data_IF_666258671608
#
_entry.id   IF_666258671608
#
_cell.length_a   1.000
_cell.length_b   1.000
_cell.length_c   1.000
_cell.angle_alpha   90.00
_cell.angle_beta   90.00
_cell.angle_gamma   90.00
#
_symmetry.space_group_name_H-M   'P 1'
#
loop_
_entity.id
_entity.type
_entity.pdbx_description
1 polymer ?
#
# COMPACT_ATOMS: atom_id res chain seq x y z
N UNK A 1 9.93 -12.44 24.18
CA UNK A 1 8.03 -13.21 23.68
C UNK A 1 8.39 -13.29 22.86
N UNK A 2 8.76 -14.11 21.74
CA UNK A 2 8.31 -14.74 20.61
C UNK A 2 6.54 -14.80 20.78
N UNK A 3 5.69 -13.81 20.02
CA UNK A 3 3.93 -14.16 19.68
C UNK A 3 4.20 -15.42 18.50
N UNK A 4 4.41 -16.41 18.85
CA UNK A 4 3.51 -17.09 18.45
C UNK A 4 2.31 -17.22 17.69
N UNK A 5 2.47 -16.62 16.33
CA UNK A 5 0.41 -16.85 16.35
C UNK A 5 0.38 -18.21 15.57
N UNK A 6 -0.83 -18.65 16.67
CA UNK A 6 -0.77 -20.18 16.10
C UNK A 6 -1.90 -20.04 14.97
N UNK A 7 -1.04 -20.50 13.55
CA UNK A 7 -1.48 -20.73 12.35
C UNK A 7 -2.63 -21.69 12.64
N UNK A 8 -3.23 -21.85 13.58
CA UNK A 8 -4.49 -23.29 13.40
C UNK A 8 -5.42 -22.64 12.64
N UNK A 9 -6.26 -23.27 11.78
CA UNK A 9 -7.71 -23.27 10.74
C UNK A 9 -8.32 -22.35 11.37
N UNK A 10 -8.41 -20.75 11.47
CA UNK A 10 -8.95 -20.05 11.15
C UNK A 10 -8.66 -18.91 10.03
N UNK A 11 -9.81 -18.66 9.18
CA UNK A 11 -9.18 -18.05 8.01
C UNK A 11 -9.39 -16.11 8.89
N UNK A 12 -8.10 -15.72 9.22
CA UNK A 12 -8.10 -14.44 10.17
C UNK A 12 -7.88 -13.49 8.66
N UNK A 13 -8.84 -12.78 8.39
CA UNK A 13 -8.79 -11.64 7.58
C UNK A 13 -8.45 -10.50 8.20
N UNK A 14 -7.40 -9.95 7.22
CA UNK A 14 -7.26 -8.30 7.38
C UNK A 14 -8.17 -7.66 7.55
N UNK A 15 -8.41 -6.55 8.61
CA UNK A 15 -9.59 -5.27 8.42
C UNK A 15 -8.65 -4.28 8.49
N UNK A 16 -9.59 -3.58 7.01
CA UNK A 16 -8.97 -2.29 6.91
C UNK A 16 -9.43 -1.56 7.91
N UNK A 17 -9.03 -0.09 8.61
CA UNK A 17 -9.89 0.74 9.13
C UNK A 17 -9.04 2.18 8.28
N UNK A 18 -10.26 3.34 8.32
CA UNK A 18 -10.32 4.30 7.26
C UNK A 18 -10.28 5.40 8.59
N UNK A 19 -10.05 6.50 7.60
CA UNK A 19 -9.49 7.65 8.71
C UNK A 19 -8.33 7.36 9.55
N UNK A 20 -7.55 6.41 9.81
CA UNK A 20 -6.15 6.26 10.90
C UNK A 20 -4.92 7.41 10.37
N UNK A 21 -5.66 8.32 9.92
CA UNK A 21 -3.85 9.39 9.67
C UNK A 21 -2.75 9.05 10.51
N UNK A 22 -2.95 9.21 11.94
CA UNK A 22 -2.23 9.32 12.85
C UNK A 22 -1.30 7.67 12.86
N UNK A 23 -2.02 6.90 13.08
CA UNK A 23 -1.43 5.46 13.00
C UNK A 23 -0.68 5.29 12.01
N UNK A 24 -1.33 5.66 10.88
CA UNK A 24 -0.38 4.81 9.35
C UNK A 24 0.77 5.61 9.17
N UNK A 25 0.30 6.81 9.67
CA UNK A 25 2.27 8.00 9.39
C UNK A 25 3.18 7.19 10.67
N UNK A 26 2.20 6.71 11.75
CA UNK A 26 3.28 6.12 12.81
C UNK A 26 4.33 4.97 11.99
N UNK A 27 3.59 4.13 11.38
CA UNK A 27 3.76 2.87 10.56
C UNK A 27 4.26 3.01 9.66
N UNK A 28 4.00 3.86 8.70
CA UNK A 28 5.03 4.35 7.53
C UNK A 28 6.05 4.88 8.19
N UNK A 29 6.66 5.97 8.87
CA UNK A 29 7.26 6.19 9.67
C UNK A 29 8.40 5.13 10.41
N UNK A 30 7.86 4.13 11.28
CA UNK A 30 8.42 2.81 11.22
C UNK A 30 9.47 1.79 10.35
N UNK A 31 8.66 1.81 9.32
CA UNK A 31 9.24 0.87 8.33
C UNK A 31 10.05 1.42 7.59
N UNK A 32 9.89 3.24 7.58
CA UNK A 32 11.29 3.85 7.04
C UNK A 32 12.46 3.83 7.81
N UNK A 33 12.00 3.99 8.88
CA UNK A 33 13.29 3.96 9.54
C UNK A 33 14.31 2.77 9.60
N UNK A 34 13.59 1.26 9.80
CA UNK A 34 14.38 0.74 9.81
C UNK A 34 14.51 -0.08 8.21
N UNK A 35 14.06 0.41 7.45
CA UNK A 35 14.60 0.55 5.55
C UNK A 35 15.63 1.28 5.87
N UNK A 36 15.96 2.32 6.28
CA UNK A 36 17.07 2.96 6.06
C UNK A 36 18.40 2.43 6.89
N UNK A 37 18.05 1.90 7.78
CA UNK A 37 18.88 1.31 8.80
C UNK A 37 19.64 -0.08 7.69
N UNK A 38 19.05 -0.77 7.37
CA UNK A 38 18.94 -1.87 6.22
C UNK A 38 19.66 -1.53 4.59
N UNK A 39 19.86 -0.25 4.65
CA UNK A 39 20.39 0.15 3.26
C UNK A 39 19.06 0.35 2.14
N UNK A 40 18.10 0.34 2.69
CA UNK A 40 17.09 0.11 1.24
C UNK A 40 16.07 1.67 1.12
N UNK A 41 16.39 2.20 0.01
CA UNK A 41 15.68 3.21 -0.71
C UNK A 41 14.24 3.25 -0.09
N UNK A 42 13.94 4.19 1.10
CA UNK A 42 12.60 4.18 1.68
C UNK A 42 12.24 6.17 1.79
N UNK A 43 10.94 6.10 1.89
CA UNK A 43 10.59 8.00 1.91
C UNK A 43 11.79 8.52 2.88
N UNK A 44 11.82 9.93 2.77
CA UNK A 44 11.96 10.27 3.48
C UNK A 44 11.31 10.96 4.82
N UNK A 45 11.62 11.27 5.91
CA UNK A 45 11.07 11.71 7.10
C UNK A 45 10.35 12.58 6.71
N UNK A 46 10.97 13.70 5.40
CA UNK A 46 9.88 15.11 5.63
C UNK A 46 8.46 14.79 4.73
N UNK A 47 9.00 13.55 3.79
CA UNK A 47 7.96 12.91 3.09
C UNK A 47 6.50 12.34 4.18
N UNK A 48 6.77 11.86 5.04
CA UNK A 48 5.59 11.19 5.75
C UNK A 48 5.28 12.14 7.26
N UNK A 49 4.52 13.59 6.88
CA UNK A 49 4.35 14.58 7.50
C UNK A 49 2.70 14.33 7.19
N UNK A 50 1.59 14.63 7.98
CA UNK A 50 0.52 15.00 7.24
C UNK A 50 0.33 16.28 6.79
N UNK A 51 1.03 17.36 6.54
CA UNK A 51 1.03 17.93 5.69
C UNK A 51 1.80 17.85 4.10
N UNK A 52 2.80 17.07 4.47
CA UNK A 52 2.86 16.98 2.71
C UNK A 52 2.48 15.31 2.26
N UNK A 53 1.81 14.78 3.13
CA UNK A 53 1.04 13.87 2.68
C UNK A 53 -0.41 14.61 1.73
N UNK A 54 -0.72 15.63 2.49
CA UNK A 54 -1.85 16.45 1.87
C UNK A 54 -1.54 16.91 0.75
N UNK A 55 -0.49 17.81 0.31
CA UNK A 55 0.26 17.74 -0.77
C UNK A 55 0.22 17.21 -1.44
N UNK A 56 0.21 15.96 -1.59
CA UNK A 56 0.22 15.18 -2.72
C UNK A 56 -1.17 14.47 -2.86
N UNK A 57 -2.13 15.37 -2.25
CA UNK A 57 -3.81 15.00 -2.35
C UNK A 57 -3.86 14.04 -1.93
N UNK A 58 -3.38 13.30 -0.83
CA UNK A 58 -3.57 12.76 0.01
C UNK A 58 -4.48 13.11 1.34
N UNK A 59 -6.05 12.77 1.21
CA UNK A 59 -6.79 13.34 2.23
C UNK A 59 -7.02 12.62 3.46
N UNK A 60 -7.43 12.79 4.72
CA UNK A 60 -7.50 12.40 6.08
C UNK A 60 -8.03 10.78 5.82
N UNK A 61 -9.27 11.04 5.18
CA UNK A 61 -9.88 9.69 4.69
C UNK A 61 -9.57 8.53 4.45
N UNK A 62 -8.15 8.90 3.22
CA UNK A 62 -7.60 7.89 2.72
C UNK A 62 -6.54 6.52 3.32
N UNK A 63 -6.51 7.86 4.44
CA UNK A 63 -5.34 6.75 5.42
C UNK A 63 -5.31 5.77 6.07
N UNK A 64 -4.83 4.47 5.91
CA UNK A 64 -5.96 3.08 6.16
C UNK A 64 -4.84 2.63 7.16
N UNK A 65 -4.90 1.91 8.21
CA UNK A 65 -4.25 0.35 9.13
C UNK A 65 -5.02 -0.63 8.25
N UNK A 66 -3.99 -1.17 8.21
CA UNK A 66 -4.53 -3.13 8.30
C UNK A 66 -4.76 -3.58 9.92
N UNK A 67 -5.47 -4.30 10.16
CA UNK A 67 -5.02 -5.21 11.85
C UNK A 67 -5.70 -6.14 11.21
N UNK A 68 -4.82 -7.39 11.87
CA UNK A 68 -4.89 -8.89 12.15
C UNK A 68 -4.73 -9.20 13.34
N UNK A 69 -6.10 -9.90 13.72
CA UNK A 69 -6.39 -10.56 15.23
C UNK A 69 -6.18 -9.41 16.22
N UNK A 70 -6.34 -8.25 15.99
CA UNK A 70 -6.25 -7.00 16.58
C UNK A 70 -5.12 -6.50 16.68
N UNK A 71 -4.16 -6.59 16.04
CA UNK A 71 -2.75 -5.96 15.80
C UNK A 71 -2.54 -5.08 14.90
N UNK A 72 -2.22 -3.98 14.74
CA UNK A 72 -1.84 -3.45 13.32
C UNK A 72 -0.75 -4.09 12.92
N UNK A 73 -0.67 -4.25 11.52
CA UNK A 73 0.14 -4.91 10.72
C UNK A 73 0.40 -4.12 9.47
N UNK A 74 -0.32 -3.42 9.18
CA UNK A 74 0.68 -2.83 7.77
C UNK A 74 -0.09 -0.76 7.77
N UNK A 75 0.24 -0.65 6.75
CA UNK A 75 -0.67 1.23 6.52
C UNK A 75 -0.35 1.37 4.98
N UNK A 76 -1.08 2.07 4.38
CA UNK A 76 -1.64 2.70 3.28
C UNK A 76 -2.30 3.62 2.94
N UNK A 77 -2.14 4.37 1.84
CA UNK A 77 -3.33 5.30 1.67
C UNK A 77 -4.12 5.07 0.69
N UNK A 78 -5.18 4.37 0.34
CA UNK A 78 -6.50 4.21 -0.62
C UNK A 78 -7.02 5.48 -0.69
N UNK A 79 -7.16 5.96 -2.49
CA UNK A 79 -7.39 6.60 -2.75
C UNK A 79 -8.42 6.30 -4.11
N UNK A 80 -9.78 7.36 -4.70
CA UNK A 80 -10.54 6.51 -5.41
C UNK A 80 -10.31 7.29 -6.85
N UNK A 81 -9.05 8.06 -6.89
CA UNK A 81 -9.00 8.85 -8.02
C UNK A 81 -6.97 9.05 -7.86
N UNK A 82 -6.54 8.94 -8.73
CA UNK A 82 -5.08 9.42 -9.41
C UNK A 82 -4.57 10.32 -10.35
N UNK A 83 -4.68 11.80 -10.48
CA UNK A 83 -4.69 12.59 -11.17
C UNK A 83 -2.88 12.88 -11.52
N UNK A 84 -2.09 11.74 -11.27
CA UNK A 84 -0.80 11.78 -11.35
C UNK A 84 -0.34 10.96 -12.08
N UNK A 85 -0.99 9.88 -12.04
CA UNK A 85 -0.27 8.27 -12.84
C UNK A 85 -0.95 8.33 -13.74
N UNK A 86 -2.44 8.18 -13.32
CA UNK A 86 -4.05 7.79 -14.18
C UNK A 86 -4.89 9.19 -14.60
N UNK A 87 -4.49 10.35 -15.01
CA UNK A 87 -5.02 11.12 -15.70
C UNK A 87 -6.16 11.17 -15.89
N UNK A 88 -6.50 9.87 -17.23
CA UNK A 88 -7.20 9.88 -17.70
C UNK A 88 -8.49 9.22 -17.42
N UNK A 89 -8.33 8.60 -16.48
CA UNK A 89 -8.95 7.22 -15.42
C UNK A 89 -10.30 7.89 -15.56
N UNK A 90 -11.34 6.99 -15.28
CA UNK A 90 -12.36 7.81 -14.60
C UNK A 90 -12.36 8.03 -13.27
N UNK A 91 -13.10 8.74 -12.35
CA UNK A 91 -13.58 9.04 -11.06
C UNK A 91 -14.13 7.29 -10.62
N UNK A 92 -13.26 7.12 -9.63
CA UNK A 92 -14.16 5.47 -8.73
C UNK A 92 -14.23 4.17 -9.92
N UNK A 93 -13.25 4.13 -11.09
CA UNK A 93 -13.01 3.23 -11.65
C UNK A 93 -12.23 1.95 -10.97
N UNK A 94 -11.02 2.62 -9.97
CA UNK A 94 -10.49 1.87 -9.57
C UNK A 94 -9.55 2.47 -8.10
N UNK A 95 -9.27 1.55 -7.53
CA UNK A 95 -8.85 1.89 -5.78
C UNK A 95 -7.47 2.15 -5.88
N UNK A 96 -6.79 3.07 -5.89
CA UNK A 96 -5.35 3.44 -5.82
C UNK A 96 -4.62 3.48 -4.44
N UNK A 97 -3.66 2.30 -5.15
CA UNK A 97 -3.15 2.02 -3.48
C UNK A 97 -1.49 2.50 -3.14
N UNK A 98 -1.61 3.43 -2.11
CA UNK A 98 0.03 4.36 -2.20
C UNK A 98 0.41 4.16 -0.82
N UNK A 99 1.65 4.19 -0.74
CA UNK A 99 2.24 4.34 0.50
C UNK A 99 2.47 3.15 1.17
N UNK A 100 2.23 1.80 0.76
CA UNK A 100 2.32 0.54 1.01
C UNK A 100 3.22 0.34 2.21
N UNK A 101 3.05 -0.50 3.34
CA UNK A 101 3.86 -1.01 4.08
C UNK A 101 3.84 -2.15 5.00
N UNK A 102 4.16 -2.94 5.38
CA UNK A 102 4.16 -4.18 6.25
C UNK A 102 4.99 -3.91 7.59
N UNK A 103 4.52 -3.47 8.41
CA UNK A 103 5.75 -3.30 10.12
C UNK A 103 6.52 -5.37 9.94
N UNK A 104 7.66 -4.67 10.14
CA UNK A 104 8.79 -5.64 9.95
C UNK A 104 8.33 -6.97 10.71
N UNK A 105 7.80 -7.28 11.97
CA UNK A 105 7.60 -8.22 12.75
C UNK A 105 6.67 -9.15 11.84
N UNK A 106 5.79 -9.04 10.77
CA UNK A 106 5.24 -9.86 10.32
C UNK A 106 5.91 -9.84 8.73
N UNK A 107 6.82 -9.09 8.50
CA UNK A 107 7.34 -9.66 6.64
C UNK A 107 7.73 -10.98 6.91
N UNK A 108 7.60 -10.92 5.32
CA UNK A 108 7.64 -12.82 5.01
C UNK A 108 6.69 -13.52 5.49
N UNK A 109 5.47 -12.93 5.84
CA UNK A 109 4.69 -13.90 6.39
C UNK A 109 2.79 -13.75 5.65
N UNK A 110 3.26 -13.20 4.02
CA UNK A 110 2.20 -13.30 3.06
C UNK A 110 1.02 -12.39 3.47
N UNK A 111 1.59 -11.50 4.08
CA UNK A 111 0.53 -9.77 4.25
C UNK A 111 0.15 -9.22 3.31
N UNK A 112 1.03 -9.09 2.00
CA UNK A 112 0.78 -8.28 0.93
C UNK A 112 -0.56 -8.82 0.54
N UNK A 113 -0.71 -9.93 0.24
CA UNK A 113 -1.67 -10.95 -0.11
C UNK A 113 -3.24 -10.56 0.48
N UNK A 114 -3.10 -11.02 1.90
CA UNK A 114 -3.97 -10.72 2.93
C UNK A 114 -4.66 -9.58 2.66
N UNK A 115 -3.93 -8.57 2.62
CA UNK A 115 -3.99 -6.36 2.96
C UNK A 115 -4.93 -6.21 1.32
N UNK A 116 -4.24 -7.00 0.05
CA UNK A 116 -4.77 -6.81 -1.23
C UNK A 116 -6.26 -7.22 -1.25
N UNK A 117 -6.50 -8.65 -0.52
CA UNK A 117 -8.00 -9.65 -0.68
C UNK A 117 -8.83 -8.80 0.39
N UNK A 118 -8.06 -8.16 1.73
CA UNK A 118 -9.06 -7.21 2.20
C UNK A 118 -9.42 -5.64 1.32
N UNK A 119 -8.43 -5.01 0.36
CA UNK A 119 -8.64 -4.46 -0.49
C UNK A 119 -9.95 -4.63 -1.44
N UNK A 120 -9.54 -5.75 -1.88
CA UNK A 120 -10.87 -6.40 -3.50
C UNK A 120 -12.02 -6.51 -2.24
N UNK A 121 -12.61 -6.81 -1.19
CA UNK A 121 -13.62 -7.13 -0.87
C UNK A 121 -14.05 -5.87 -0.45
N UNK A 122 -13.45 -4.53 0.07
CA UNK A 122 -13.69 -3.09 -0.11
C UNK A 122 -14.33 -2.52 -1.59
N UNK A 123 -12.99 -3.01 -2.61
CA UNK A 123 -13.61 -2.89 -3.81
C UNK A 123 -15.13 -3.44 -4.20
N UNK A 124 -15.34 -4.57 -4.00
CA UNK A 124 -16.57 -4.96 -4.55
C UNK A 124 -17.54 -4.35 -4.04
N UNK A 125 -17.84 -3.90 -2.46
CA UNK A 125 -18.79 -3.51 -1.95
C UNK A 125 -18.93 -2.04 -2.55
N UNK A 126 -18.27 -1.25 -3.02
CA UNK A 126 -18.20 -0.27 -3.97
C UNK A 126 -18.55 0.27 -5.46
N UNK A 127 -18.36 -1.29 -5.88
CA UNK A 127 -18.44 -1.78 -7.42
C UNK A 127 -17.47 -1.06 -8.21
N UNK A 128 -16.03 -0.63 -7.16
CA UNK A 128 -14.94 -0.79 -7.96
C UNK A 128 -14.30 -1.85 -8.78
N UNK A 129 -13.77 -1.70 -10.09
CA UNK A 129 -13.24 -2.73 -10.76
C UNK A 129 -11.59 -3.10 -11.24
N UNK A 130 -10.92 -2.35 -10.24
CA UNK A 130 -9.36 -2.05 -10.48
C UNK A 130 -9.15 -1.75 -8.64
N UNK A 131 -7.69 -2.62 -8.57
CA UNK A 131 -6.83 -2.09 -7.71
C UNK A 131 -5.53 -1.20 -8.62
N UNK A 132 -5.55 -0.38 -8.45
CA UNK A 132 -3.98 -0.11 -8.89
C UNK A 132 -2.72 0.70 -8.23
N UNK A 133 -1.86 0.48 -8.91
CA UNK A 133 -0.77 1.09 -7.78
C UNK A 133 1.03 1.49 -8.38
N UNK A 134 1.22 2.18 -8.52
CA UNK A 134 2.95 2.15 -9.07
C UNK A 134 3.76 2.00 -8.16
N UNK A 135 4.97 1.49 -8.83
CA UNK A 135 6.06 1.53 -8.11
C UNK A 135 7.47 1.91 -9.24
N UNK A 136 8.62 2.32 -8.27
CA UNK A 136 9.76 2.89 -9.49
C UNK A 136 10.08 1.09 -10.25
N UNK A 137 10.81 1.35 -11.31
CA UNK A 137 10.55 -0.37 -11.97
C UNK A 137 12.29 -0.43 -11.67
N UNK A 138 12.76 0.34 -11.16
CA UNK A 138 14.52 -0.04 -10.55
C UNK A 138 14.19 -0.76 -9.11
N UNK A 139 13.31 -0.76 -8.89
CA UNK A 139 12.69 -1.61 -7.27
C UNK A 139 12.21 -2.87 -7.60
N UNK A 140 12.86 -3.82 -8.46
CA UNK A 140 12.48 -5.31 -8.94
C UNK A 140 11.98 -5.68 -7.56
N UNK A 141 12.85 -6.05 -6.20
CA UNK A 141 12.13 -6.62 -5.20
C UNK A 141 10.55 -6.60 -4.90
N UNK A 142 10.31 -5.02 -4.86
CA UNK A 142 8.73 -4.72 -4.55
C UNK A 142 7.76 -4.95 -5.72
N UNK A 143 8.47 -4.68 -6.71
CA UNK A 143 7.58 -5.17 -7.91
C UNK A 143 7.12 -6.90 -8.18
N UNK A 144 7.87 -7.66 -7.82
CA UNK A 144 7.76 -8.92 -7.14
C UNK A 144 6.83 -9.20 -6.33
N UNK A 145 6.78 -8.66 -4.98
CA UNK A 145 5.57 -8.95 -4.58
C UNK A 145 4.58 -8.36 -4.59
N UNK A 146 4.16 -7.33 -6.11
CA UNK A 146 3.19 -6.95 -6.39
C UNK A 146 2.69 -7.79 -7.58
N UNK A 147 3.58 -8.49 -8.40
CA UNK A 147 3.12 -9.50 -9.40
C UNK A 147 3.03 -10.98 -8.50
N UNK A 148 3.76 -10.96 -7.26
CA UNK A 148 3.48 -12.70 -6.85
C UNK A 148 1.61 -11.92 -6.04
N UNK A 149 1.10 -11.13 -5.90
CA UNK A 149 0.31 -10.65 -5.26
C UNK A 149 -1.17 -10.55 -6.92
N UNK A 150 -0.84 -10.84 -7.74
CA UNK A 150 -1.28 -11.26 -8.63
C UNK A 150 -1.83 -9.59 -9.61
N UNK A 151 -0.80 -8.68 -9.56
CA UNK A 151 -0.69 -7.65 -9.97
C UNK A 151 -0.57 -7.86 -11.42
N UNK A 152 -0.91 -6.98 -12.89
CA UNK A 152 0.22 -7.05 -13.97
C UNK A 152 0.58 -5.61 -14.37
N UNK A 153 1.82 -5.75 -14.66
CA UNK A 153 2.30 -4.10 -15.22
C UNK A 153 1.55 -3.48 -16.89
N UNK A 154 0.62 -2.69 -16.62
CA UNK A 154 -0.13 -2.32 -17.95
C UNK A 154 0.33 -1.44 -18.00
N UNK A 155 1.55 -0.32 -17.75
CA UNK A 155 2.16 0.63 -18.25
C UNK A 155 3.53 1.11 -17.38
N UNK A 156 4.72 1.58 -18.62
CA UNK A 156 5.65 2.25 -17.84
C UNK A 156 5.83 3.65 -18.36
N UNK A 157 6.16 4.44 -17.46
CA UNK A 157 6.42 5.65 -17.61
C UNK A 157 7.63 6.60 -17.43
N UNK A 158 8.32 7.08 -18.36
CA UNK A 158 9.37 7.97 -17.60
C UNK A 158 9.04 8.95 -16.97
N UNK A 159 9.81 9.31 -15.63
CA UNK A 159 9.28 10.69 -14.55
C UNK A 159 10.47 11.84 -15.17
N UNK A 160 10.12 12.71 -14.94
CA UNK A 160 11.46 13.94 -15.02
C UNK A 160 12.57 13.88 -14.12
N UNK A 161 12.64 13.41 -13.27
CA UNK A 161 13.87 13.03 -12.51
C UNK A 161 14.89 11.82 -13.22
N UNK A 162 14.53 11.14 -14.56
CA UNK A 162 15.33 10.43 -14.69
C UNK A 162 15.30 9.25 -14.73
N UNK A 163 13.57 8.57 -13.77
CA UNK A 163 13.62 7.35 -13.15
C UNK A 163 12.37 6.68 -14.07
N UNK A 164 11.96 5.22 -14.26
CA UNK A 164 10.93 4.48 -14.69
C UNK A 164 9.81 4.74 -13.49
N UNK A 165 8.93 4.70 -14.01
CA UNK A 165 7.57 4.21 -12.79
C UNK A 165 7.03 2.96 -13.59
N UNK A 166 6.68 1.85 -13.30
CA UNK A 166 6.01 0.72 -13.44
C UNK A 166 4.56 1.03 -12.76
N UNK A 167 2.95 0.98 -13.65
CA UNK A 167 2.13 0.87 -13.28
C UNK A 167 1.41 -0.31 -13.58
N UNK A 168 0.92 -0.58 -11.93
CA UNK A 168 0.35 -2.06 -11.94
C UNK A 168 -1.17 -2.01 -11.79
N UNK A 169 -1.79 -2.77 -12.06
CA UNK A 169 -3.23 -2.97 -12.28
C UNK A 169 -3.37 -4.72 -11.68
N UNK A 170 -4.49 -4.87 -10.87
CA UNK A 170 -5.57 -6.42 -10.54
C UNK A 170 -6.17 -5.94 -10.57
N UNK A 171 -7.47 -6.61 -11.14
CA UNK A 171 -8.93 -7.06 -11.21
C UNK A 171 -9.52 -7.20 -10.09
N UNK A 172 -10.72 -6.82 -9.31
CA UNK A 172 -11.51 -6.91 -8.10
C UNK A 172 -11.93 -8.10 -8.39
#
# INVERSE_FOLDING_TARGET
>A
KEVRINMGCFCEKVKIQFHEMQAAISVMREVAAWGREAGYRVWPDAWLTPEELQNQDVRPENFCIGTLAGEVVCAFCLQWTDSVYWPDAPAYEAAYLHKFCVRRRFAGMGMTRLVVEAIREECRSRGIRYIRLDTALDEERVGKIYLDAGFHIVKVIACPNGRSMALYEKEV
#
